data_IF_549043813162
#
_entry.id   IF_549043813162
#
_cell.length_a   1.000
_cell.length_b   1.000
_cell.length_c   1.000
_cell.angle_alpha   90.00
_cell.angle_beta   90.00
_cell.angle_gamma   90.00
#
_symmetry.space_group_name_H-M   'P 1'
#
loop_
_entity.id
_entity.type
_entity.pdbx_description
1 polymer ?
#
# COMPACT_ATOMS: atom_id res chain seq x y z
N UNK A 1 -13.03 5.42 -29.20
CA UNK A 1 -13.33 6.20 -28.34
C UNK A 1 -12.24 7.09 -28.09
N UNK A 2 -12.37 8.10 -27.39
CA UNK A 2 -10.73 8.79 -26.90
C UNK A 2 -10.79 8.68 -25.17
N UNK A 3 -9.44 9.09 -24.98
CA UNK A 3 -9.57 9.22 -22.90
C UNK A 3 -10.67 10.02 -22.84
N UNK A 4 -11.35 10.89 -23.83
CA UNK A 4 -12.23 11.39 -23.23
C UNK A 4 -13.57 11.03 -22.96
N UNK A 5 -13.97 9.96 -23.80
CA UNK A 5 -15.04 8.94 -23.81
C UNK A 5 -14.97 8.11 -22.73
N UNK A 6 -13.52 7.59 -22.20
CA UNK A 6 -13.80 7.06 -20.83
C UNK A 6 -13.81 7.64 -19.56
N UNK A 7 -13.65 8.95 -19.65
CA UNK A 7 -13.74 9.87 -18.08
C UNK A 7 -15.50 10.31 -18.34
N UNK A 8 -16.10 10.17 -19.89
CA UNK A 8 -17.36 10.65 -19.97
C UNK A 8 -18.66 9.33 -19.73
N UNK A 9 -17.67 7.98 -18.99
CA UNK A 9 -18.18 6.77 -19.41
C UNK A 9 -19.02 7.20 -17.65
N UNK A 10 -19.96 7.02 -17.41
CA UNK A 10 -20.86 7.30 -15.97
C UNK A 10 -20.17 6.04 -14.94
N UNK A 11 -20.31 4.92 -15.53
CA UNK A 11 -19.77 4.03 -14.60
C UNK A 11 -18.07 4.38 -14.09
N UNK A 12 -17.44 4.52 -15.31
CA UNK A 12 -15.92 4.84 -14.90
C UNK A 12 -15.43 5.99 -14.16
N UNK A 13 -16.61 7.19 -14.63
CA UNK A 13 -16.31 8.19 -13.39
C UNK A 13 -16.71 8.01 -12.37
N UNK A 14 -17.71 7.11 -11.92
CA UNK A 14 -18.38 7.21 -10.41
C UNK A 14 -17.18 6.30 -9.95
N UNK A 15 -16.65 5.25 -10.55
CA UNK A 15 -15.49 4.57 -9.90
C UNK A 15 -14.31 5.36 -9.38
N UNK A 16 -13.80 6.06 -10.24
CA UNK A 16 -12.88 7.17 -9.87
C UNK A 16 -13.09 8.03 -8.76
N UNK A 17 -14.45 8.41 -9.00
CA UNK A 17 -14.81 9.91 -7.83
C UNK A 17 -14.18 8.50 -6.82
N UNK A 18 -15.06 7.48 -6.23
CA UNK A 18 -15.07 6.61 -5.37
C UNK A 18 -13.96 6.36 -4.61
N UNK A 19 -12.95 5.94 -6.20
CA UNK A 19 -11.41 5.37 -5.82
C UNK A 19 -10.42 6.43 -5.07
N UNK A 20 -10.90 7.74 -5.69
CA UNK A 20 -9.93 9.11 -5.23
C UNK A 20 -10.78 9.48 -4.15
N UNK A 21 -11.74 9.59 -3.58
CA UNK A 21 -12.53 9.80 -2.08
C UNK A 21 -11.72 8.69 -0.80
N UNK A 22 -12.18 7.73 -0.92
CA UNK A 22 -12.14 6.31 -0.32
C UNK A 22 -10.69 5.93 0.00
N UNK A 23 -9.52 6.52 -1.05
CA UNK A 23 -8.05 6.68 -1.36
C UNK A 23 -7.43 7.38 -0.42
N UNK A 24 -7.83 8.64 0.00
CA UNK A 24 -7.80 9.53 1.21
C UNK A 24 -7.67 8.94 2.44
N UNK A 25 -8.18 7.94 2.74
CA UNK A 25 -8.53 7.54 3.90
C UNK A 25 -7.10 7.12 4.01
N UNK A 26 -6.41 6.32 3.01
CA UNK A 26 -5.38 5.67 3.61
C UNK A 26 -4.22 6.55 4.25
N UNK A 27 -3.70 7.32 4.00
CA UNK A 27 -2.71 8.38 3.79
C UNK A 27 -2.89 8.27 5.34
N UNK A 28 -4.10 9.06 6.39
CA UNK A 28 -4.62 9.17 7.19
C UNK A 28 -4.42 8.14 8.35
N UNK A 29 -5.09 7.14 7.79
CA UNK A 29 -4.95 6.01 8.79
C UNK A 29 -3.71 5.52 9.07
N UNK A 30 -2.71 5.97 7.93
CA UNK A 30 -1.02 5.41 7.97
C UNK A 30 -0.73 6.40 9.47
N UNK A 31 -0.96 7.34 9.46
CA UNK A 31 -0.24 8.06 10.33
C UNK A 31 -0.94 8.70 11.74
N UNK A 32 -2.18 7.91 11.59
CA UNK A 32 -2.81 7.72 12.78
C UNK A 32 -2.79 6.40 13.69
N UNK A 33 -2.12 5.49 13.10
CA UNK A 33 -2.46 4.35 13.23
C UNK A 33 -0.65 4.46 14.40
N UNK A 34 0.37 5.20 13.79
CA UNK A 34 1.49 5.45 14.62
C UNK A 34 1.22 6.26 15.90
N UNK A 35 0.87 7.42 15.44
CA UNK A 35 0.49 8.53 16.40
C UNK A 35 -0.50 8.48 17.49
N UNK A 36 -1.86 7.81 16.94
CA UNK A 36 -2.78 7.61 18.19
C UNK A 36 -2.43 6.11 18.83
N UNK A 37 -1.58 5.01 18.12
CA UNK A 37 -1.19 4.01 19.14
C UNK A 37 -0.02 4.96 19.87
N UNK A 38 0.99 5.71 19.57
CA UNK A 38 1.76 6.58 20.89
C UNK A 38 0.96 6.94 22.16
N UNK A 39 0.11 7.40 21.61
CA UNK A 39 -1.44 8.30 22.91
C UNK A 39 -1.87 7.52 23.54
N UNK A 40 -2.02 5.97 23.15
CA UNK A 40 -2.89 5.02 24.07
C UNK A 40 -1.85 3.70 24.65
N UNK A 41 -1.02 3.51 23.49
CA UNK A 41 -0.37 2.23 23.92
C UNK A 41 0.25 2.62 25.21
N UNK A 42 0.23 0.85 26.16
CA UNK A 42 0.75 0.97 27.33
C UNK A 42 2.10 0.64 27.46
N UNK A 43 3.19 0.70 26.64
CA UNK A 43 4.09 0.93 25.75
C UNK A 43 4.93 1.61 24.81
N UNK A 44 5.77 2.67 24.68
CA UNK A 44 6.49 2.69 23.24
C UNK A 44 6.95 2.05 21.93
N UNK A 45 6.82 0.69 22.33
CA UNK A 45 7.21 -0.79 21.71
C UNK A 45 6.07 -1.44 20.80
N UNK A 46 4.77 -0.70 21.57
CA UNK A 46 3.26 -1.48 21.21
C UNK A 46 2.81 -0.31 20.22
N UNK A 47 3.73 1.05 20.13
CA UNK A 47 2.74 2.43 19.36
C UNK A 47 2.68 2.22 17.87
N UNK A 48 3.29 1.01 17.34
CA UNK A 48 2.78 1.06 15.83
C UNK A 48 2.31 -0.46 15.60
N UNK A 49 1.51 -1.00 16.59
CA UNK A 49 0.61 -1.99 16.75
C UNK A 49 -0.45 -1.93 15.94
N UNK A 50 -1.60 -0.58 15.96
CA UNK A 50 -2.84 -0.44 15.36
C UNK A 50 -2.04 -0.20 13.84
N UNK A 51 -1.28 -0.20 13.16
CA UNK A 51 -0.68 0.05 11.81
C UNK A 51 -0.03 -0.93 11.45
N UNK A 52 0.33 -1.80 12.41
CA UNK A 52 0.90 -3.03 12.16
C UNK A 52 -0.39 -4.57 11.67
N UNK A 53 -1.54 -4.05 12.99
CA UNK A 53 -2.52 -4.76 12.59
C UNK A 53 -3.57 -4.45 11.45
N UNK A 54 -3.53 -3.12 11.23
CA UNK A 54 -4.18 -2.90 9.86
C UNK A 54 -3.32 -3.58 8.35
N UNK A 55 -2.10 -4.25 8.72
CA UNK A 55 -1.66 -4.40 7.25
C UNK A 55 -2.03 -6.16 7.28
N UNK A 56 -1.56 -6.61 8.62
CA UNK A 56 -2.23 -7.99 8.71
C UNK A 56 -3.82 -7.77 8.05
N UNK A 57 -4.59 -7.37 8.84
CA UNK A 57 -5.92 -7.16 8.19
C UNK A 57 -6.24 -7.25 6.73
N UNK A 58 -5.44 -6.37 6.51
CA UNK A 58 -5.34 -6.32 4.48
C UNK A 58 -5.07 -7.42 3.98
N UNK A 59 -3.68 -8.40 4.39
CA UNK A 59 -3.39 -9.53 3.73
C UNK A 59 -4.57 -10.87 4.10
N UNK A 60 -5.47 -10.74 5.62
CA UNK A 60 -5.96 -11.44 5.64
C UNK A 60 -7.42 -11.43 5.12
N UNK A 61 -7.70 -10.51 4.91
CA UNK A 61 -9.44 -10.09 4.22
C UNK A 61 -9.15 -10.15 2.67
N UNK A 62 -8.27 -9.92 1.82
CA UNK A 62 -7.67 -10.37 0.41
C UNK A 62 -8.89 -10.93 0.31
N UNK A 63 -8.43 -12.67 0.22
CA UNK A 63 -9.08 -13.38 -0.36
C UNK A 63 -10.60 -13.68 0.54
N UNK A 64 -10.79 -13.38 1.14
CA UNK A 64 -12.47 -13.25 1.38
C UNK A 64 -13.13 -12.33 0.88
N UNK A 65 -12.80 -11.24 0.56
CA UNK A 65 -13.08 -9.99 -0.07
C UNK A 65 -13.17 -10.52 -1.46
N UNK A 66 -12.45 -11.14 -2.23
CA UNK A 66 -12.26 -11.18 -3.55
C UNK A 66 -13.11 -12.62 -3.90
N UNK A 67 -13.42 -13.38 -2.69
CA UNK A 67 -14.36 -14.62 -2.89
C UNK A 67 -15.98 -13.58 -3.21
N UNK A 68 -16.18 -12.77 -2.18
CA UNK A 68 -17.72 -12.09 -1.83
C UNK A 68 -17.72 -11.42 -3.15
N UNK A 69 -16.45 -10.58 -3.67
CA UNK A 69 -16.92 -9.79 -4.91
C UNK A 69 -17.14 -10.61 -6.40
N UNK A 70 -16.35 -12.10 -6.10
CA UNK A 70 -17.04 -13.13 -6.81
C UNK A 70 -18.65 -13.31 -6.58
N UNK A 71 -19.04 -13.46 -5.96
CA UNK A 71 -20.37 -14.13 -5.47
C UNK A 71 -21.36 -12.78 -5.63
N UNK A 72 -21.28 -11.83 -5.08
CA UNK A 72 -22.20 -11.11 -5.04
C UNK A 72 -21.75 -9.85 -5.85
N UNK A 73 -20.75 -9.61 -6.62
CA UNK A 73 -20.64 -8.65 -7.55
C UNK A 73 -19.08 -7.47 -7.00
N UNK A 74 -18.63 -6.17 -7.37
CA UNK A 74 -17.97 -5.65 -6.98
C UNK A 74 -18.49 -4.70 -6.29
N UNK A 75 -19.69 -4.57 -6.37
CA UNK A 75 -20.50 -3.01 -5.74
C UNK A 75 -20.37 -3.44 -4.02
N UNK A 76 -21.12 -4.61 -3.92
CA UNK A 76 -21.44 -5.43 -2.34
C UNK A 76 -19.75 -5.45 -1.84
N UNK A 77 -18.86 -5.61 -2.56
CA UNK A 77 -17.22 -5.92 -1.97
C UNK A 77 -16.87 -4.35 -1.38
N UNK A 78 -16.84 -3.42 -2.39
CA UNK A 78 -16.73 -2.08 -1.94
C UNK A 78 -17.75 -1.30 -1.15
N UNK A 79 -18.94 -1.35 -0.57
CA UNK A 79 -19.99 -1.08 0.07
C UNK A 79 -19.58 -2.07 1.45
N UNK A 80 -18.94 -3.57 1.68
CA UNK A 80 -18.80 -3.82 2.61
C UNK A 80 -17.27 -2.93 3.04
N UNK A 81 -16.08 -2.55 2.09
CA UNK A 81 -14.95 -2.17 2.37
C UNK A 81 -15.64 -0.70 3.15
N UNK A 82 -16.79 0.25 2.51
CA UNK A 82 -16.45 1.17 2.90
C UNK A 82 -17.47 1.18 4.63
N UNK A 83 -18.18 0.35 5.00
CA UNK A 83 -19.06 0.49 5.96
C UNK A 83 -17.46 -0.36 7.07
N UNK A 84 -16.66 -1.49 6.82
CA UNK A 84 -15.45 -1.46 7.39
C UNK A 84 -14.77 -0.50 7.87
N UNK A 85 -14.22 0.48 7.06
CA UNK A 85 -13.78 1.45 6.87
C UNK A 85 -14.42 2.65 7.91
N UNK A 86 -16.31 3.17 7.76
CA UNK A 86 -16.68 3.33 8.97
C UNK A 86 -16.81 2.99 10.38
N UNK A 87 -16.90 1.88 10.49
CA UNK A 87 -16.89 1.00 11.46
C UNK A 87 -15.68 1.26 12.25
N UNK A 88 -14.69 1.23 11.70
CA UNK A 88 -13.16 1.18 12.40
C UNK A 88 -12.99 3.21 12.76
N UNK A 89 -13.41 3.58 11.59
CA UNK A 89 -13.49 4.55 12.24
C UNK A 89 -13.97 5.33 13.51
N UNK A 90 -15.14 4.96 13.35
CA UNK A 90 -16.51 5.39 14.53
C UNK A 90 -15.62 4.72 15.83
N UNK A 91 -15.17 3.38 16.05
CA UNK A 91 -14.27 2.69 16.91
C UNK A 91 -13.09 3.40 17.42
N UNK A 92 -12.28 3.94 16.48
CA UNK A 92 -11.27 4.43 16.58
C UNK A 92 -11.47 5.81 17.61
N UNK A 93 -12.35 6.79 16.99
CA UNK A 93 -12.67 7.46 18.00
C UNK A 93 -13.54 7.18 19.19
N UNK A 94 -14.14 6.29 19.45
CA UNK A 94 -14.41 6.02 20.80
C UNK A 94 -12.93 5.19 21.65
N UNK A 95 -12.20 4.82 20.73
CA UNK A 95 -10.93 4.43 21.21
C UNK A 95 -10.23 5.42 22.18
N UNK A 96 -9.99 6.76 21.72
CA UNK A 96 -9.50 7.70 22.07
C UNK A 96 -10.49 8.10 23.59
N UNK A 97 -11.97 8.53 23.28
CA UNK A 97 -12.34 8.82 24.13
C UNK A 97 -12.43 7.84 25.62
N UNK A 98 -12.30 6.25 25.44
CA UNK A 98 -12.00 5.51 26.37
C UNK A 98 -10.84 4.92 26.95
N UNK A 99 -9.85 5.73 26.20
CA UNK A 99 -8.24 5.20 26.99
C UNK A 99 -7.82 4.15 26.30
N UNK A 100 -8.98 3.24 25.47
CA UNK A 100 -8.49 1.94 25.28
C UNK A 100 -7.94 1.35 23.99
N UNK A 101 -6.49 1.21 24.37
CA UNK A 101 -5.52 0.82 23.23
C UNK A 101 -6.29 -0.66 22.51
N UNK A 102 -6.70 -1.51 23.47
CA UNK A 102 -7.25 -2.53 22.37
C UNK A 102 -8.19 -2.48 20.91
N UNK A 103 -9.10 -1.36 21.59
CA UNK A 103 -10.04 -0.94 20.92
C UNK A 103 -9.85 -0.25 19.79
N UNK A 104 -8.97 0.45 20.16
CA UNK A 104 -7.87 1.45 18.68
C UNK A 104 -7.17 0.26 18.17
N UNK A 105 -6.54 -0.80 18.06
CA UNK A 105 -6.42 -2.14 17.71
C UNK A 105 -7.26 -2.99 16.40
N UNK A 106 -8.52 -3.07 17.02
CA UNK A 106 -9.91 -3.30 16.34
C UNK A 106 -10.14 -2.42 15.49
N UNK A 107 -9.81 -1.04 15.95
CA UNK A 107 -10.75 -0.04 14.86
C UNK A 107 -9.54 -0.11 13.41
N UNK A 108 -8.42 -0.14 13.98
CA UNK A 108 -7.26 -0.54 12.76
C UNK A 108 -7.51 -2.26 12.38
N UNK A 109 -8.13 -3.29 12.65
CA UNK A 109 -7.97 -4.16 11.95
C UNK A 109 -9.43 -3.94 10.65
N UNK A 110 -10.39 -3.16 11.18
CA UNK A 110 -11.77 -2.99 10.47
C UNK A 110 -10.82 -1.88 9.45
N UNK A 111 -10.42 -1.08 9.78
CA UNK A 111 -10.30 0.25 8.64
C UNK A 111 -9.13 -0.71 7.72
N UNK A 112 -8.35 -1.46 8.03
CA UNK A 112 -7.42 -2.38 7.06
C UNK A 112 -8.17 -3.72 6.04
N UNK A 113 -9.28 -4.48 6.75
CA UNK A 113 -9.83 -4.93 6.21
C UNK A 113 -11.11 -4.04 5.07
N UNK A 114 -11.07 -3.30 5.30
CA UNK A 114 -11.89 -2.05 4.18
C UNK A 114 -10.71 -1.85 3.19
N UNK A 115 -9.85 -1.36 3.39
CA UNK A 115 -8.77 -1.05 2.10
C UNK A 115 -8.18 -2.47 1.46
N UNK A 116 -8.50 -3.63 1.74
CA UNK A 116 -7.65 -4.66 1.15
C UNK A 116 -9.49 -4.63 -0.16
N UNK A 117 -10.72 -4.03 0.08
CA UNK A 117 -11.87 -4.02 -0.94
C UNK A 117 -11.09 -3.17 -1.55
N UNK A 118 -10.42 -2.12 -1.48
CA UNK A 118 -10.52 -0.82 -2.23
C UNK A 118 -9.58 -0.88 -3.41
N UNK A 119 -8.36 -1.74 -2.48
CA UNK A 119 -7.68 -2.54 -4.16
C UNK A 119 -8.30 -2.67 -5.25
N UNK A 120 -9.32 -3.43 -5.49
CA UNK A 120 -10.13 -3.87 -6.72
C UNK A 120 -10.65 -2.91 -7.55
N UNK A 121 -10.27 -1.92 -7.01
CA UNK A 121 -11.30 -0.12 -8.23
C UNK A 121 -10.76 -0.61 -9.60
N UNK A 122 -8.63 -0.85 -9.44
CA UNK A 122 -8.40 -1.16 -10.56
C UNK A 122 -8.89 -1.94 -11.75
N UNK A 123 -9.01 -3.15 -11.10
CA UNK A 123 -10.15 -4.22 -11.85
C UNK A 123 -11.38 -4.18 -12.18
N UNK A 124 -12.12 -3.42 -11.53
CA UNK A 124 -13.43 -2.62 -11.90
C UNK A 124 -12.82 -1.67 -12.70
N UNK A 125 -12.29 -0.78 -12.48
CA UNK A 125 -12.03 0.29 -13.88
C UNK A 125 -12.08 -0.67 -15.70
N UNK A 126 -11.42 -1.76 -15.61
CA UNK A 126 -11.31 -2.69 -16.95
C UNK A 126 -12.82 -3.40 -16.71
N UNK A 127 -13.44 -3.62 -16.04
CA UNK A 127 -14.44 -4.21 -16.39
C UNK A 127 -15.80 -3.44 -16.78
N UNK A 128 -15.95 -1.98 -16.86
CA UNK A 128 -16.44 -0.73 -17.26
C UNK A 128 -16.17 -0.51 -18.73
N UNK A 129 -14.78 -0.54 -19.08
CA UNK A 129 -14.36 -0.24 -20.55
C UNK A 129 -14.51 -1.47 -21.33
N UNK A 130 -14.19 -0.63 -22.60
CA UNK A 130 -13.83 -1.39 -23.95
C UNK A 130 -12.53 -2.13 -23.40
N UNK A 131 -12.55 -3.83 -23.96
CA UNK A 131 -10.97 -4.19 -24.03
C UNK A 131 -9.66 -3.28 -24.21
N UNK A 132 -9.76 -2.78 -25.17
CA UNK A 132 -8.46 -2.20 -26.00
C UNK A 132 -8.03 -0.96 -24.71
N UNK A 133 -9.24 -0.59 -24.38
CA UNK A 133 -8.89 0.56 -23.27
C UNK A 133 -8.68 0.35 -21.95
N UNK A 134 -8.77 -0.87 -21.33
CA UNK A 134 -8.40 -1.78 -20.27
C UNK A 134 -7.38 -0.67 -19.25
N UNK A 135 -6.17 -1.10 -20.18
CA UNK A 135 -4.78 -0.44 -19.80
C UNK A 135 -4.99 0.79 -19.12
N UNK A 136 -5.50 1.75 -20.06
CA UNK A 136 -5.61 3.16 -19.62
C UNK A 136 -6.43 3.62 -18.48
N UNK A 137 -7.98 2.83 -18.52
CA UNK A 137 -8.64 2.84 -17.35
C UNK A 137 -8.28 2.62 -15.87
N UNK A 138 -7.02 1.75 -15.95
CA UNK A 138 -6.00 1.16 -15.11
C UNK A 138 -5.41 1.87 -14.11
N UNK A 139 -4.39 2.43 -15.20
CA UNK A 139 -3.91 3.56 -15.03
C UNK A 139 -4.04 4.91 -14.61
N UNK A 140 -5.34 5.50 -15.33
CA UNK A 140 -6.19 6.50 -14.70
C UNK A 140 -6.55 6.14 -13.01
N UNK A 141 -7.22 4.63 -12.74
CA UNK A 141 -7.44 4.43 -11.34
C UNK A 141 -6.08 4.90 -10.44
N UNK A 142 -4.99 4.09 -10.60
CA UNK A 142 -4.17 4.25 -10.00
C UNK A 142 -3.41 6.01 -9.96
N UNK A 143 -3.88 6.68 -11.35
CA UNK A 143 -3.07 8.33 -10.85
C UNK A 143 -3.94 8.85 -10.07
N UNK A 144 -5.33 8.69 -10.01
CA UNK A 144 -6.33 9.34 -9.38
C UNK A 144 -5.75 9.05 -7.49
N UNK A 145 -5.20 8.03 -7.40
CA UNK A 145 -4.58 8.19 -5.68
C UNK A 145 -3.19 9.21 -5.51
N UNK A 146 -2.68 9.68 -6.69
CA UNK A 146 -2.05 10.69 -5.88
C UNK A 146 -2.61 11.83 -5.90
N UNK A 147 -3.66 12.39 -6.10
CA UNK A 147 -4.93 13.22 -5.54
C UNK A 147 -4.91 12.74 -4.08
N UNK A 148 -5.45 11.60 -4.03
CA UNK A 148 -5.38 10.89 -2.45
C UNK A 148 -4.23 10.93 -1.67
N UNK A 149 -2.94 10.92 -1.73
CA UNK A 149 -1.99 11.20 -1.48
C UNK A 149 -1.48 12.65 -0.98
N UNK A 150 -1.84 13.82 -1.56
CA UNK A 150 -2.35 14.99 -1.27
C UNK A 150 -3.01 15.43 -0.83
N UNK A 151 -4.09 14.81 -0.59
CA UNK A 151 -5.62 15.42 0.15
C UNK A 151 -5.61 14.32 1.22
N UNK A 152 -4.95 13.56 1.42
CA UNK A 152 -5.26 12.67 2.76
C UNK A 152 -4.56 13.39 3.93
N UNK A 153 -3.50 13.52 3.81
CA UNK A 153 -2.46 13.85 4.85
C UNK A 153 -2.93 15.89 4.89
N UNK A 154 -3.35 16.43 4.49
CA UNK A 154 -3.95 17.68 4.40
C UNK A 154 -5.34 17.87 4.94
N UNK A 155 -5.94 16.73 4.92
CA UNK A 155 -7.43 16.42 5.66
C UNK A 155 -6.42 16.14 7.20
N UNK A 156 -5.58 15.01 7.62
CA UNK A 156 -5.33 15.18 8.42
C UNK A 156 -5.14 15.95 9.51
N UNK A 157 -4.28 16.94 8.45
CA UNK A 157 -3.74 18.49 9.53
C UNK A 157 -5.15 18.84 10.43
N UNK A 158 -5.44 19.54 8.83
CA UNK A 158 -7.05 20.18 9.13
C UNK A 158 -7.90 19.35 10.33
N UNK A 159 -7.79 18.27 10.28
CA UNK A 159 -8.92 17.58 11.15
C UNK A 159 -8.69 16.81 12.61
N UNK A 160 -7.26 16.99 13.01
CA UNK A 160 -6.83 15.87 13.98
C UNK A 160 -6.98 17.06 15.18
N UNK A 161 -7.77 18.10 15.33
CA UNK A 161 -7.87 19.08 16.44
C UNK A 161 -9.10 19.17 16.60
N UNK A 162 -10.00 19.13 15.65
CA UNK A 162 -11.47 19.81 15.76
C UNK A 162 -12.25 19.25 17.03
N UNK A 163 -12.11 18.70 17.73
CA UNK A 163 -12.37 17.66 18.37
C UNK A 163 -11.57 17.48 19.94
N UNK A 164 -10.88 18.45 20.13
CA UNK A 164 -9.79 19.09 21.01
C UNK A 164 -11.08 19.14 22.37
N UNK A 165 -10.53 18.04 23.52
CA UNK A 165 -8.64 18.10 23.76
C UNK A 165 -8.90 16.41 23.19
N UNK A 166 -9.11 15.62 23.23
CA UNK A 166 -8.97 14.67 22.52
C UNK A 166 -8.72 14.40 21.17
N UNK A 167 -6.98 14.18 21.09
CA UNK A 167 -6.13 14.08 20.12
C UNK A 167 -6.67 13.42 19.29
N UNK A 168 -6.49 13.55 17.66
CA UNK A 168 -6.61 13.24 16.71
C UNK A 168 -8.05 12.13 16.52
N UNK A 169 -9.17 12.36 17.48
CA UNK A 169 -10.43 12.25 16.79
C UNK A 169 -11.27 12.48 16.17
N UNK A 170 -10.97 13.79 15.52
CA UNK A 170 -11.42 14.51 14.47
C UNK A 170 -10.73 14.19 12.69
N UNK A 171 -9.87 13.58 12.92
CA UNK A 171 -8.94 12.97 12.08
C UNK A 171 -9.49 11.79 11.61
N UNK A 172 -10.11 11.06 13.07
CA UNK A 172 -10.81 9.16 12.37
C UNK A 172 -12.39 10.02 11.71
N UNK A 173 -13.02 10.45 12.66
CA UNK A 173 -13.97 10.79 12.09
C UNK A 173 -14.23 11.60 10.69
N UNK A 174 -13.16 12.28 10.48
CA UNK A 174 -12.99 12.55 8.93
C UNK A 174 -12.75 11.16 8.18
N UNK A 175 -11.96 10.12 8.56
CA UNK A 175 -12.35 8.95 8.00
C UNK A 175 -13.07 8.70 7.59
N UNK A 176 -14.08 8.52 8.68
CA UNK A 176 -15.78 8.24 8.46
C UNK A 176 -16.32 8.42 7.57
N UNK A 177 -16.23 9.85 7.35
CA UNK A 177 -17.03 10.93 6.87
C UNK A 177 -16.23 10.41 4.97
N UNK A 178 -15.21 10.51 4.95
CA UNK A 178 -14.21 10.18 3.43
C UNK A 178 -15.03 8.63 3.15
N UNK A 179 -15.08 7.46 4.44
CA UNK A 179 -16.03 6.66 3.98
C UNK A 179 -16.99 6.35 3.35
N UNK A 180 -18.35 7.71 3.79
CA UNK A 180 -19.60 7.83 3.81
C UNK A 180 -19.54 8.66 2.24
N UNK A 181 -18.98 9.55 1.91
CA UNK A 181 -18.75 9.96 0.88
C UNK A 181 -18.37 9.18 -0.51
N UNK A 182 -17.54 8.49 0.00
CA UNK A 182 -17.15 7.77 -1.07
C UNK A 182 -17.94 6.48 -1.61
N UNK A 183 -18.78 6.32 -0.76
CA UNK A 183 -19.71 4.75 -1.14
C UNK A 183 -20.60 5.95 -2.03
N UNK A 184 -21.49 7.29 -1.93
CA UNK A 184 -22.04 8.22 -3.14
C UNK A 184 -22.08 7.48 -4.19
N UNK A 185 -20.93 7.80 -4.84
CA UNK A 185 -20.71 7.88 -5.90
C UNK A 185 -20.92 6.65 -6.77
N UNK A 186 -20.62 5.29 -6.07
CA UNK A 186 -21.21 3.71 -6.35
C UNK A 186 -22.41 3.68 -6.45
N UNK A 187 -23.71 4.84 -6.05
CA UNK A 187 -25.05 4.14 -5.94
C UNK A 187 -25.49 4.37 -7.29
N UNK A 188 -24.30 5.31 -7.93
CA UNK A 188 -24.79 5.82 -9.34
C UNK A 188 -24.00 4.72 -10.50
N UNK A 189 -23.15 4.03 -9.92
CA UNK A 189 -21.81 2.98 -10.79
C UNK A 189 -23.29 1.45 -11.28
N UNK A 190 -23.15 1.34 -12.36
CA UNK A 190 -24.18 -0.58 -12.35
C UNK A 190 -22.86 -0.77 -13.09
N UNK A 191 -22.56 -1.89 -12.38
CA UNK A 191 -21.01 -3.23 -12.72
C UNK A 191 -21.37 -4.27 -13.58
N UNK A 192 -20.92 -4.87 -14.36
CA UNK A 192 -21.31 -6.18 -14.69
C UNK A 192 -21.35 -7.11 -13.61
N UNK A 193 -23.01 -7.96 -13.23
CA UNK A 193 -23.14 -8.82 -12.85
C UNK A 193 -21.70 -10.24 -13.11
N UNK A 194 -21.40 -11.13 -11.82
CA UNK A 194 -20.97 -11.65 -12.10
C UNK A 194 -21.41 -12.64 -13.02
N UNK A 195 -20.79 -13.34 -13.99
CA UNK A 195 -21.25 -13.81 -14.95
C UNK A 195 -21.27 -15.35 -13.51
N UNK A 196 -22.39 -15.99 -13.55
CA UNK A 196 -21.75 -16.99 -12.22
C UNK A 196 -20.99 -17.64 -12.61
N UNK A 197 -19.51 -17.98 -11.76
CA UNK A 197 -18.53 -18.82 -12.47
C UNK A 197 -18.95 -20.11 -12.71
N UNK A 198 -18.53 -20.42 -13.69
CA UNK A 198 -18.83 -22.05 -14.38
C UNK A 198 -18.15 -22.59 -13.46
N UNK A 199 -18.56 -23.27 -12.56
CA UNK A 199 -17.58 -24.09 -11.43
C UNK A 199 -16.86 -25.22 -12.18
N UNK A 200 -17.51 -25.14 -13.61
CA UNK A 200 -16.60 -26.37 -14.41
C UNK A 200 -14.96 -26.15 -14.97
N UNK A 201 -14.65 -25.08 -14.30
CA UNK A 201 -13.47 -25.55 -14.49
C UNK A 201 -12.30 -25.99 -13.63
N UNK A 202 -12.08 -27.34 -13.34
CA UNK A 202 -11.56 -27.83 -12.40
C UNK A 202 -10.04 -27.01 -11.99
N UNK A 203 -10.23 -26.43 -10.89
CA UNK A 203 -9.03 -25.43 -10.52
C UNK A 203 -7.96 -26.49 -10.81
N UNK A 204 -6.91 -26.68 -12.23
CA UNK A 204 -5.94 -27.59 -12.58
C UNK A 204 -5.22 -27.20 -10.92
N UNK A 205 -4.96 -28.64 -10.04
CA UNK A 205 -3.99 -28.25 -8.92
C UNK A 205 -2.61 -27.70 -9.53
N UNK A 206 -2.58 -26.85 -9.34
CA UNK A 206 -1.14 -25.84 -10.64
C UNK A 206 -0.59 -26.04 -8.83
N UNK A 207 0.62 -26.51 -8.38
CA UNK A 207 1.20 -26.04 -7.22
C UNK A 207 2.42 -24.78 -7.52
N UNK A 208 1.59 -23.64 -6.89
CA UNK A 208 2.58 -22.65 -7.34
C UNK A 208 4.21 -22.52 -7.15
N UNK A 209 4.29 -23.30 -6.18
CA UNK A 209 5.73 -24.00 -5.56
C UNK A 209 6.56 -24.21 -6.86
N UNK A 210 6.39 -25.14 -7.97
CA UNK A 210 6.90 -25.31 -8.96
C UNK A 210 7.83 -23.76 -9.65
N UNK A 211 6.73 -23.00 -9.81
CA UNK A 211 6.52 -21.70 -10.61
C UNK A 211 7.56 -20.76 -9.90
N UNK A 212 7.17 -20.52 -8.82
CA UNK A 212 7.77 -20.19 -7.75
C UNK A 212 9.62 -20.39 -8.18
N UNK A 213 9.98 -21.66 -7.96
CA UNK A 213 11.29 -22.31 -7.90
C UNK A 213 12.32 -21.77 -9.79
N UNK A 214 11.43 -21.04 -10.40
CA UNK A 214 12.09 -20.59 -11.77
C UNK A 214 13.15 -19.48 -11.05
N UNK A 215 14.53 -19.04 -11.37
CA UNK A 215 14.96 -18.01 -11.34
C UNK A 215 14.18 -16.88 -11.54
N UNK A 216 14.16 -16.63 -12.30
CA UNK A 216 13.44 -15.06 -13.01
C UNK A 216 12.23 -14.85 -12.05
N UNK A 217 10.91 -15.73 -11.52
CA UNK A 217 10.53 -15.33 -11.15
C UNK A 217 10.74 -15.55 -9.66
N UNK A 218 11.62 -16.56 -9.56
CA UNK A 218 12.11 -15.78 -8.28
C UNK A 218 12.57 -14.76 -7.72
N UNK A 219 13.22 -14.50 -8.86
CA UNK A 219 14.20 -12.90 -8.72
C UNK A 219 13.44 -11.60 -8.51
N UNK A 220 11.89 -11.88 -9.07
CA UNK A 220 10.90 -11.19 -9.63
C UNK A 220 10.37 -11.05 -8.07
N UNK A 221 9.57 -11.75 -7.55
CA UNK A 221 9.03 -11.65 -6.17
C UNK A 221 9.83 -11.50 -5.09
N UNK A 222 11.32 -11.91 -5.33
CA UNK A 222 12.48 -11.13 -3.78
C UNK A 222 11.98 -9.95 -4.31
N UNK A 223 12.52 -9.36 -5.49
CA UNK A 223 12.55 -7.25 -5.33
C UNK A 223 11.47 -7.10 -5.11
N UNK A 224 10.27 -7.52 -5.43
CA UNK A 224 9.03 -7.31 -4.90
C UNK A 224 8.50 -7.21 -3.65
N UNK A 225 8.82 -8.42 -2.92
CA UNK A 225 9.03 -8.46 -1.52
C UNK A 225 9.78 -7.77 -0.69
N UNK A 226 11.58 -7.48 -1.47
CA UNK A 226 12.36 -6.56 -0.55
C UNK A 226 11.83 -4.88 -0.44
N UNK A 227 11.52 -4.37 -1.65
CA UNK A 227 11.29 -3.22 -1.64
C UNK A 227 9.90 -2.61 -1.12
N UNK A 228 9.01 -3.64 -1.17
CA UNK A 228 7.53 -3.64 -0.40
C UNK A 228 8.10 -3.51 1.14
N UNK A 229 8.66 -4.41 1.38
CA UNK A 229 8.96 -4.74 2.81
C UNK A 229 9.54 -3.77 3.72
N UNK A 230 10.88 -3.48 2.79
CA UNK A 230 11.79 -2.26 3.58
C UNK A 230 11.11 -0.75 3.25
N UNK A 231 9.92 -0.55 2.74
CA UNK A 231 9.15 0.24 2.51
C UNK A 231 8.07 0.78 4.00
N UNK A 232 7.75 -0.70 3.83
CA UNK A 232 6.49 -0.65 5.15
C UNK A 232 7.54 -0.51 6.67
N UNK A 233 8.74 -0.87 6.60
CA UNK A 233 9.82 -1.16 7.55
C UNK A 233 10.27 0.35 7.91
N UNK A 234 10.65 1.32 7.05
CA UNK A 234 11.21 2.58 7.43
C UNK A 234 9.59 3.28 7.10
N UNK A 235 8.88 3.33 6.37
CA UNK A 235 7.40 4.46 6.44
C UNK A 235 6.45 4.58 8.02
N UNK A 236 6.18 2.83 8.25
CA UNK A 236 5.14 2.84 9.01
C UNK A 236 5.64 3.88 10.68
N UNK A 237 6.99 3.22 11.15
CA UNK A 237 7.37 4.05 12.77
C UNK A 237 8.09 5.83 12.06
N UNK A 238 7.90 6.03 10.98
CA UNK A 238 8.19 7.68 10.49
C UNK A 238 7.63 8.45 11.55
N UNK A 239 6.08 8.65 11.54
CA UNK A 239 5.80 9.76 12.15
C UNK A 239 6.21 9.63 13.98
N UNK A 240 5.92 8.49 14.16
CA UNK A 240 6.73 8.35 15.69
C UNK A 240 8.02 9.00 16.15
N UNK A 241 9.07 8.31 14.98
CA UNK A 241 10.30 8.33 15.24
C UNK A 241 10.30 10.35 15.13
N UNK A 242 9.33 11.20 14.13
CA UNK A 242 9.88 12.29 13.63
C UNK A 242 9.56 12.84 15.40
N UNK A 243 8.16 12.21 15.89
CA UNK A 243 7.06 13.21 16.97
C UNK A 243 8.36 12.82 18.21
N UNK A 244 9.32 12.00 18.14
CA UNK A 244 9.98 11.46 19.50
C UNK A 244 11.65 11.98 19.07
N UNK A 245 11.57 13.10 17.98
CA UNK A 245 12.72 13.83 17.80
C UNK A 245 12.68 15.34 17.85
N UNK A 246 10.98 15.44 18.09
CA UNK A 246 10.45 16.76 18.57
C UNK A 246 9.89 18.01 17.58
N UNK A 247 9.58 17.00 16.47
CA UNK A 247 8.78 17.50 15.21
C UNK A 247 7.68 17.65 15.62
N UNK A 248 6.74 18.46 15.41
CA UNK A 248 5.37 18.52 14.82
C UNK A 248 4.57 17.55 14.34
N UNK A 249 3.63 16.85 14.69
CA UNK A 249 2.43 16.18 14.06
C UNK A 249 1.98 16.63 12.32
N UNK A 250 2.21 17.60 12.18
CA UNK A 250 2.07 18.32 10.94
C UNK A 250 3.03 17.74 9.89
N UNK A 251 4.30 18.25 10.26
CA UNK A 251 5.79 17.81 9.88
C UNK A 251 6.18 16.93 9.64
N UNK A 252 5.22 15.31 10.37
CA UNK A 252 5.07 13.84 10.04
C UNK A 252 4.32 14.12 9.40
N UNK A 253 3.29 14.25 8.89
CA UNK A 253 1.78 13.74 8.25
C UNK A 253 2.35 14.48 6.47
N UNK A 254 3.10 15.39 6.87
CA UNK A 254 4.07 16.30 5.45
C UNK A 254 4.78 14.91 4.61
N UNK A 255 6.02 14.60 5.30
CA UNK A 255 6.85 13.52 5.35
C UNK A 255 5.95 12.74 5.01
N UNK A 256 5.09 12.04 5.09
CA UNK A 256 3.93 10.98 4.63
C UNK A 256 3.57 11.54 3.61
N UNK A 257 3.47 12.61 3.18
CA UNK A 257 2.68 13.10 1.97
C UNK A 257 3.58 13.38 0.97
N UNK A 258 4.46 13.72 1.14
CA UNK A 258 5.85 13.70 -0.06
C UNK A 258 6.20 12.52 -0.39
N UNK A 259 6.64 11.69 0.46
CA UNK A 259 6.90 10.16 -0.04
C UNK A 259 5.80 9.07 -0.74
N UNK A 260 5.05 9.61 -0.09
CA UNK A 260 3.27 8.51 -1.19
C UNK A 260 3.63 9.46 -2.61
N UNK A 261 3.39 10.24 -2.31
CA UNK A 261 3.76 11.76 -3.76
C UNK A 261 4.58 11.32 -4.64
N UNK A 262 6.16 10.39 -3.53
CA UNK A 262 7.15 9.83 -4.61
C UNK A 262 7.20 8.62 -5.20
N UNK A 263 6.37 7.55 -4.04
CA UNK A 263 5.75 6.57 -4.80
C UNK A 263 4.76 6.38 -6.10
N UNK A 264 4.35 7.41 -6.11
CA UNK A 264 3.26 7.25 -7.45
C UNK A 264 3.81 7.73 -8.47
N UNK A 265 4.12 9.70 -8.12
CA UNK A 265 4.31 10.36 -9.28
C UNK A 265 5.53 9.57 -10.30
N UNK A 266 6.44 8.99 -9.82
CA UNK A 266 7.55 8.48 -11.06
C UNK A 266 6.81 7.12 -12.04
N UNK A 267 5.48 6.68 -11.56
CA UNK A 267 4.86 6.44 -12.19
C UNK A 267 4.48 6.11 -13.79
N UNK A 268 4.00 7.99 -14.22
CA UNK A 268 3.87 8.20 -15.16
C UNK A 268 5.20 7.92 -16.59
N UNK A 269 6.35 7.59 -16.27
CA UNK A 269 7.42 7.59 -16.61
C UNK A 269 8.22 5.85 -16.23
N UNK A 270 8.31 5.68 -15.27
CA UNK A 270 8.91 4.13 -15.15
C UNK A 270 8.26 3.20 -16.53
N UNK A 271 7.07 3.43 -16.88
CA UNK A 271 6.92 2.31 -17.91
C UNK A 271 7.44 2.26 -19.28
N UNK A 272 8.30 3.85 -19.83
CA UNK A 272 8.96 4.23 -20.55
C UNK A 272 10.05 3.87 -20.23
N UNK A 273 10.89 4.03 -18.88
CA UNK A 273 12.13 3.54 -18.30
C UNK A 273 12.27 2.34 -18.45
N UNK A 274 11.24 1.15 -18.41
CA UNK A 274 10.83 0.19 -18.44
C UNK A 274 11.55 -0.66 -19.69
N UNK A 275 10.72 -0.15 -20.86
CA UNK A 275 10.63 0.03 -22.01
C UNK A 275 12.01 -0.16 -22.66
N UNK A 276 12.93 1.36 -22.21
CA UNK A 276 14.35 1.53 -22.98
C UNK A 276 15.21 1.16 -22.37
N UNK A 277 15.38 0.43 -20.77
CA UNK A 277 16.38 -0.32 -19.79
C UNK A 277 16.05 -1.90 -19.65
N UNK A 278 14.97 -2.04 -20.09
CA UNK A 278 14.59 -3.44 -19.38
C UNK A 278 14.01 -3.56 -17.98
N UNK A 279 12.46 -4.32 -17.93
CA UNK A 279 12.37 -4.69 -16.25
C UNK A 279 13.48 -4.74 -15.07
N UNK A 280 14.34 -5.51 -15.20
CA UNK A 280 15.10 -6.03 -14.56
C UNK A 280 16.03 -4.57 -14.08
N UNK A 281 16.86 -3.99 -15.07
CA UNK A 281 17.74 -2.91 -14.66
C UNK A 281 16.77 -1.74 -13.85
N UNK A 282 15.57 -1.26 -14.44
CA UNK A 282 14.91 -0.81 -13.66
C UNK A 282 14.45 -1.09 -12.23
N UNK A 283 14.44 -2.55 -12.12
CA UNK A 283 13.98 -3.08 -10.90
C UNK A 283 15.36 -3.07 -9.70
N UNK A 284 16.12 -3.60 -10.07
CA UNK A 284 17.90 -2.87 -9.50
C UNK A 284 17.87 -1.48 -8.94
N UNK A 285 18.03 -0.70 -10.14
CA UNK A 285 18.31 0.55 -9.79
C UNK A 285 17.15 0.89 -8.72
N UNK A 286 15.93 0.56 -9.03
CA UNK A 286 14.71 0.80 -7.47
C UNK A 286 15.64 0.06 -5.84
N UNK A 287 15.99 -0.76 -6.01
CA UNK A 287 16.71 -1.40 -4.98
C UNK A 287 17.96 -0.84 -4.51
N UNK A 288 18.95 -0.31 -5.90
CA UNK A 288 19.89 0.96 -4.92
C UNK A 288 19.19 2.21 -4.59
N UNK A 289 18.45 2.56 -5.31
CA UNK A 289 17.88 3.97 -4.80
C UNK A 289 17.47 3.89 -3.25
N UNK A 290 16.65 2.64 -2.71
CA UNK A 290 16.50 2.18 -1.11
C UNK A 290 17.67 2.59 -0.60
N UNK A 291 18.73 1.53 -1.48
CA UNK A 291 20.11 1.78 -0.37
C UNK A 291 20.37 2.93 0.32
N UNK A 292 20.66 4.10 -1.23
CA UNK A 292 20.50 5.32 -0.81
C UNK A 292 19.55 6.27 0.03
N UNK A 293 18.14 5.73 0.26
CA UNK A 293 16.83 6.26 1.20
C UNK A 293 17.40 5.89 2.30
N UNK A 294 18.08 4.43 2.57
CA UNK A 294 18.75 4.06 3.82
C UNK A 294 19.32 4.81 4.51
N UNK A 295 20.82 4.98 3.55
CA UNK A 295 21.85 5.72 3.89
C UNK A 295 21.60 7.00 4.21
N UNK A 296 20.72 8.11 3.74
CA UNK A 296 20.19 9.03 4.30
C UNK A 296 19.44 9.44 5.23
N UNK A 297 18.49 8.19 5.54
CA UNK A 297 17.91 8.05 6.99
C UNK A 297 18.97 8.02 8.10
N UNK A 298 20.30 7.30 7.96
CA UNK A 298 21.36 7.30 8.99
C UNK A 298 22.38 8.84 8.96
N UNK A 299 22.07 9.75 8.03
CA UNK A 299 22.72 11.23 8.27
C UNK A 299 22.84 11.88 9.13
N UNK A 300 21.13 11.77 9.66
CA UNK A 300 20.84 12.69 10.92
C UNK A 300 19.31 12.32 11.17
N UNK A 301 19.06 13.02 12.13
CA UNK A 301 17.57 13.53 12.74
C UNK A 301 16.55 14.77 12.51
N UNK A 302 17.24 15.69 11.69
CA UNK A 302 16.23 16.80 10.94
C UNK A 302 15.50 16.48 10.39
N UNK A 303 14.50 17.64 10.18
CA UNK A 303 13.77 17.19 9.26
C UNK A 303 13.83 16.88 7.76
N UNK A 304 14.63 17.42 7.04
CA UNK A 304 15.35 17.62 5.73
C UNK A 304 15.47 16.26 5.58
N UNK A 305 16.47 15.24 6.62
CA UNK A 305 16.33 13.50 6.58
C UNK A 305 15.53 13.35 6.32
N UNK A 306 14.46 13.20 7.12
CA UNK A 306 12.97 12.74 6.87
C UNK A 306 12.58 12.66 5.58
N UNK A 307 12.69 13.93 4.99
CA UNK A 307 12.17 14.15 4.24
C UNK A 307 12.98 13.64 2.68
N UNK A 308 14.06 13.62 2.78
CA UNK A 308 15.04 13.34 2.31
C UNK A 308 14.90 11.91 1.67
N UNK A 309 14.92 11.16 2.87
CA UNK A 309 15.21 9.79 3.08
C UNK A 309 13.47 9.21 2.11
N UNK A 310 12.53 9.55 2.88
CA UNK A 310 11.17 8.73 2.82
C UNK A 310 10.98 9.52 0.99
N UNK A 311 11.20 10.45 0.20
CA UNK A 311 11.26 10.74 -0.50
C UNK A 311 11.95 9.83 -1.80
N UNK A 312 13.36 9.95 -1.43
CA UNK A 312 14.35 8.39 -2.32
C UNK A 312 13.67 7.26 -2.18
N UNK A 313 13.16 7.03 -0.75
CA UNK A 313 12.71 5.69 -0.57
C UNK A 313 11.15 5.54 -1.21
N UNK A 314 10.61 6.16 -1.41
CA UNK A 314 9.37 6.45 -2.31
C UNK A 314 9.76 5.83 -3.85
N UNK A 315 10.50 6.70 -4.53
CA UNK A 315 11.17 6.72 -5.88
C UNK A 315 11.26 5.55 -5.84
N UNK A 316 12.61 4.82 -5.48
CA UNK A 316 13.39 3.63 -4.98
C UNK A 316 12.22 2.39 -5.05
N UNK A 317 11.38 2.62 -4.52
CA UNK A 317 9.64 1.26 -4.44
C UNK A 317 9.36 1.66 -5.44
N UNK A 318 8.67 2.72 -6.05
CA UNK A 318 8.30 2.74 -7.30
C UNK A 318 8.97 1.76 -8.28
N UNK A 319 10.49 2.41 -8.85
CA UNK A 319 11.11 1.48 -9.47
C UNK A 319 11.48 0.09 -9.02
N UNK A 320 11.60 -0.28 -8.00
CA UNK A 320 11.61 -1.70 -7.37
C UNK A 320 10.67 -2.80 -7.68
N UNK A 321 9.16 -2.10 -7.17
CA UNK A 321 8.37 -2.45 -7.34
C UNK A 321 7.72 -2.59 -8.61
N UNK A 322 7.85 -1.77 -9.52
CA UNK A 322 6.79 -1.90 -10.38
C UNK A 322 7.48 -2.61 -11.08
N UNK A 323 9.31 -2.43 -11.71
CA UNK A 323 10.33 -3.24 -12.55
C UNK A 323 9.98 -5.04 -11.96
N UNK A 324 9.78 -5.30 -10.67
CA UNK A 324 9.41 -6.52 -10.52
C UNK A 324 8.79 -7.02 -10.87
N UNK A 325 7.20 -6.28 -11.12
CA UNK A 325 6.05 -6.85 -11.66
C UNK A 325 6.44 -6.93 -13.13
N UNK A 326 6.84 -6.31 -13.64
CA UNK A 326 7.07 -6.09 -15.37
C UNK A 326 7.66 -7.37 -15.35
N UNK A 327 8.73 -7.78 -14.49
CA UNK A 327 10.11 -9.19 -14.31
C UNK A 327 9.37 -9.83 -14.34
N UNK A 328 7.90 -10.14 -13.52
CA UNK A 328 6.98 -11.15 -13.15
C UNK A 328 6.23 -11.41 -14.11
N UNK A 329 5.87 -10.35 -14.82
CA UNK A 329 4.83 -10.58 -15.96
C UNK A 329 5.46 -11.05 -17.17
N UNK A 330 6.46 -10.77 -17.48
CA UNK A 330 7.20 -11.28 -18.70
C UNK A 330 7.29 -12.81 -18.38
N UNK A 331 8.10 -13.39 -16.90
CA UNK A 331 8.24 -14.62 -16.99
C UNK A 331 7.01 -15.59 -16.48
N UNK A 332 5.90 -15.05 -16.86
CA UNK A 332 4.91 -16.34 -16.54
C UNK A 332 3.86 -16.41 -18.04
N UNK A 333 3.65 -17.20 -17.90
CA UNK A 333 2.39 -17.82 -19.49
C UNK A 333 1.01 -17.27 -18.81
N UNK A 334 0.42 -16.90 -19.88
CA UNK A 334 -0.98 -16.24 -19.37
C UNK A 334 -1.98 -17.63 -18.70
N UNK A 335 -1.71 -18.65 -19.00
CA UNK A 335 -2.64 -19.82 -18.30
C UNK A 335 -2.09 -20.13 -17.00
N UNK A 336 -0.75 -18.80 -16.51
CA UNK A 336 -0.26 -19.42 -14.95
C UNK A 336 -0.35 -18.08 -14.67
N UNK A 337 -0.56 -17.02 -15.12
CA UNK A 337 -0.61 -15.91 -14.69
C UNK A 337 -1.07 -15.23 -13.30
N UNK A 338 -2.97 -15.79 -13.25
CA UNK A 338 -3.24 -15.64 -12.28
C UNK A 338 -2.78 -16.13 -11.01
N UNK A 339 -2.48 -17.07 -10.99
CA UNK A 339 -1.83 -18.21 -9.32
C UNK A 339 -1.03 -18.00 -9.12
N UNK A 340 0.36 -17.25 -10.22
CA UNK A 340 1.49 -16.81 -9.85
C UNK A 340 1.77 -15.23 -9.56
N UNK A 341 0.74 -14.66 -9.58
CA UNK A 341 0.62 -13.24 -9.57
C UNK A 341 0.26 -13.38 -7.94
N UNK A 342 -0.62 -14.19 -7.79
CA UNK A 342 -1.69 -14.53 -6.23
C UNK A 342 -0.63 -15.19 -5.26
N UNK A 343 0.02 -16.03 -5.82
CA UNK A 343 1.46 -16.19 -4.60
C UNK A 343 1.94 -15.20 -4.30
N UNK A 344 3.17 -14.37 -5.40
CA UNK A 344 3.29 -13.17 -5.48
C UNK A 344 2.81 -12.23 -4.43
N UNK A 345 1.45 -11.71 -4.34
CA UNK A 345 0.73 -11.28 -3.58
C UNK A 345 0.80 -11.76 -1.93
N UNK A 346 1.18 -12.71 -2.04
CA UNK A 346 0.12 -12.99 -1.06
C UNK A 346 1.93 -13.40 0.22
N UNK A 347 3.07 -13.01 -0.91
CA UNK A 347 4.45 -13.56 -0.40
C UNK A 347 4.82 -11.85 -0.02
N UNK A 348 4.04 -10.95 -0.59
CA UNK A 348 4.34 -9.53 -0.40
C UNK A 348 3.88 -9.03 0.58
N UNK A 349 2.75 -9.30 0.88
CA UNK A 349 1.61 -9.33 1.97
C UNK A 349 2.17 -9.70 3.36
N UNK A 350 2.88 -10.60 3.27
CA UNK A 350 3.57 -11.58 4.20
C UNK A 350 4.33 -10.78 4.74
N UNK A 351 5.74 -10.57 3.85
CA UNK A 351 6.72 -10.16 4.11
C UNK A 351 6.41 -8.28 4.97
N UNK A 352 5.40 -7.59 4.28
CA UNK A 352 4.85 -6.63 4.77
C UNK A 352 4.30 -6.37 6.12
N UNK A 353 3.72 -7.58 6.55
CA UNK A 353 3.14 -7.80 7.62
C UNK A 353 4.41 -7.93 9.05
N UNK A 354 5.73 -8.97 8.43
CA UNK A 354 6.05 -9.13 9.38
C UNK A 354 7.34 -7.82 9.64
N UNK A 355 7.65 -7.01 8.44
CA UNK A 355 7.98 -5.90 8.56
C UNK A 355 7.43 -4.52 9.16
N UNK A 356 5.73 -4.76 9.13
CA UNK A 356 5.33 -4.04 9.74
C UNK A 356 5.39 -3.94 11.69
N UNK A 357 4.99 -5.49 11.94
CA UNK A 357 5.68 -5.92 13.22
C UNK A 357 6.53 -5.53 13.96
N UNK A 358 7.72 -5.83 13.20
CA UNK A 358 8.98 -5.55 13.21
C UNK A 358 9.68 -3.86 13.72
N UNK A 359 9.05 -3.42 12.77
CA UNK A 359 9.34 -2.24 12.68
C UNK A 359 9.51 -0.91 14.15
N UNK A 360 8.21 -1.53 15.00
CA UNK A 360 7.71 -0.65 15.86
C UNK A 360 8.59 -1.07 16.67
N UNK A 361 8.94 -2.65 17.47
CA UNK A 361 9.55 -3.24 18.30
C UNK A 361 11.54 -2.28 17.97
N UNK A 362 12.03 -2.31 16.54
CA UNK A 362 12.96 -1.65 16.46
C UNK A 362 13.20 -0.77 16.48
N UNK A 363 12.34 0.10 16.15
CA UNK A 363 12.28 2.08 16.20
C UNK A 363 12.44 1.97 17.72
N UNK A 364 11.71 1.56 18.76
CA UNK A 364 11.93 1.44 20.37
C UNK A 364 12.52 1.33 20.75
N UNK A 365 13.12 0.12 20.23
CA UNK A 365 14.23 -0.55 21.33
C UNK A 365 15.42 0.13 20.79
N UNK A 366 15.79 0.09 19.74
CA UNK A 366 17.67 0.41 19.04
C UNK A 366 17.24 1.76 17.95
N UNK A 367 16.25 2.56 18.32
CA UNK A 367 15.97 3.82 17.52
C UNK A 367 15.90 3.55 15.84
N UNK A 368 16.07 5.04 15.61
CA UNK A 368 15.42 5.37 13.81
C UNK A 368 16.53 4.99 13.15
N UNK A 369 18.08 5.41 13.78
CA UNK A 369 19.02 5.11 12.53
C UNK A 369 19.61 3.37 12.72
N UNK A 370 19.05 2.77 13.62
CA UNK A 370 19.72 1.48 13.69
C UNK A 370 18.49 0.88 12.55
N UNK A 371 16.95 1.10 12.66
CA UNK A 371 16.20 0.55 11.67
C UNK A 371 16.71 0.74 10.28
N UNK A 372 17.30 1.98 9.73
CA UNK A 372 17.47 2.78 8.62
C UNK A 372 19.03 1.57 8.41
N UNK A 373 19.78 0.97 9.32
CA UNK A 373 20.92 0.58 9.09
C UNK A 373 20.35 -1.23 8.21
N UNK A 374 19.53 -1.52 9.35
CA UNK A 374 18.94 -2.90 9.11
C UNK A 374 18.17 -3.18 7.82
N UNK A 375 17.27 -1.84 7.01
CA UNK A 375 17.07 -1.43 6.03
C UNK A 375 17.71 -1.61 4.73
N UNK A 376 18.82 -0.75 4.96
CA UNK A 376 19.94 -0.91 3.78
C UNK A 376 20.59 -2.07 3.95
N UNK A 377 21.05 -3.03 5.00
CA UNK A 377 21.78 -4.14 5.29
C UNK A 377 20.43 -5.43 4.20
N UNK A 378 19.71 -5.17 4.47
CA UNK A 378 18.43 -6.05 3.56
C UNK A 378 18.73 -6.01 2.59
N UNK A 379 18.32 -4.50 1.70
CA UNK A 379 18.32 -4.46 0.47
C UNK A 379 19.96 -4.86 -0.12
N UNK A 380 21.25 -4.43 0.38
CA UNK A 380 22.71 -4.69 -0.15
C UNK A 380 22.35 -6.50 -0.23
N UNK A 381 21.91 -7.02 1.11
CA UNK A 381 22.30 -8.53 0.71
C UNK A 381 21.33 -9.29 -0.67
N UNK A 382 20.08 -8.56 -0.65
CA UNK A 382 19.03 -9.07 -1.85
C UNK A 382 19.80 -8.60 -2.93
N UNK A 383 20.72 -7.84 -3.58
CA UNK A 383 21.73 -6.75 -4.49
C UNK A 383 22.67 -8.14 -4.54
N UNK A 384 23.79 -8.69 -3.85
CA UNK A 384 24.17 -9.28 -3.36
C UNK A 384 24.19 -10.79 -4.00
N UNK A 385 22.62 -11.27 -3.25
CA UNK A 385 22.57 -12.63 -3.57
C UNK A 385 21.66 -12.90 -5.21
N UNK A 386 20.93 -11.63 -6.06
CA UNK A 386 20.89 -11.28 -7.43
C UNK A 386 22.20 -11.25 -8.24
N UNK A 387 23.45 -10.91 -7.76
CA UNK A 387 24.53 -10.47 -8.87
C UNK A 387 25.27 -11.94 -8.53
N UNK A 388 24.92 -13.05 -7.67
CA UNK A 388 26.15 -13.73 -7.52
C UNK A 388 25.47 -14.97 -8.48
N UNK A 389 23.99 -14.82 -8.84
CA UNK A 389 23.17 -15.46 -9.08
C UNK A 389 23.15 -15.62 -10.44
N UNK A 390 23.52 -13.98 -11.16
CA UNK A 390 23.61 -13.79 -12.45
C UNK A 390 25.32 -13.70 -13.03
N UNK A 391 26.24 -14.11 -11.83
CA UNK A 391 27.23 -14.23 -12.35
C UNK A 391 27.65 -16.19 -12.77
N UNK A 392 26.92 -16.72 -11.72
CA UNK A 392 26.72 -18.38 -12.30
C UNK A 392 25.98 -18.74 -13.29
N UNK A 393 25.10 -18.27 -13.90
CA UNK A 393 24.89 -18.35 -14.84
C UNK A 393 25.15 -18.13 -16.33
N UNK A 394 26.46 -16.77 -16.44
CA UNK A 394 26.94 -16.10 -17.39
C UNK A 394 28.52 -17.41 -17.73
N UNK A 395 28.53 -17.98 -16.50
CA UNK A 395 29.88 -19.71 -16.37
C UNK A 395 29.26 -20.84 -16.82
N UNK A 396 27.77 -20.67 -17.42
CA UNK A 396 27.22 -21.87 -17.67
C UNK A 396 26.73 -22.29 -19.26
#
# INVERSE_FOLDING_TARGET
>A
MSVRSILLNRNFAGLLVANTILGTAFPIQLILGGLAGLVLAPSPTLATLPASIQTLAGMVAAAPISLLMGRMGRRAGFALGGLMTLMGATTATQALYADNFVLLCVAHFLMGAGWASFQYFRFAAGEVVEKKWRPVAISLMLSSLLIAAIGGPQLFIAAKDILAPVPFAGAYVATGLIAVLGLVPLLAVQMPQPKGSSQDTPARKFAPRAALRRPAIMHAVGIAAVSQGVMVFLMIPTPIAMVGCGFSEDTAGDVVRWHIVAMFAPSFFTGFLIKRFGASTVAITGLIIIVAAAVAATLGLSAMHFYGALIVLGVGWNFGFIGATAMLDAAVSENKKATVQGANDTIIALVSTICAFAAGFVVSSLGWVFLAMISGGVVVLALGVLFADRARVSHT
#
